data_IF_397649743269
#
_entry.id   IF_397649743269
#
_cell.length_a   1.000
_cell.length_b   1.000
_cell.length_c   1.000
_cell.angle_alpha   90.00
_cell.angle_beta   90.00
_cell.angle_gamma   90.00
#
_symmetry.space_group_name_H-M   'P 1'
#
loop_
_entity.id
_entity.type
_entity.pdbx_description
1 polymer ?
#
# COMPACT_ATOMS: atom_id res chain seq x y z
N UNK A 1 -47.65 43.45 12.77
CA UNK A 1 -47.29 41.86 13.22
C UNK A 1 -45.78 42.61 13.05
N UNK A 2 -45.28 41.62 14.05
CA UNK A 2 -43.94 41.89 14.82
C UNK A 2 -43.09 41.52 13.89
N UNK A 3 -41.90 42.45 13.78
CA UNK A 3 -40.66 41.98 12.80
C UNK A 3 -39.93 41.26 14.08
N UNK A 4 -39.79 40.01 13.14
CA UNK A 4 -38.19 39.32 14.40
C UNK A 4 -37.13 39.61 13.75
N UNK A 5 -36.54 40.18 14.51
CA UNK A 5 -34.92 40.88 14.39
C UNK A 5 -34.29 39.47 15.27
N UNK A 6 -34.09 38.71 14.14
CA UNK A 6 -32.81 37.42 14.83
C UNK A 6 -31.77 37.59 14.62
N UNK A 7 -31.48 38.24 15.82
CA UNK A 7 -29.76 39.01 15.83
C UNK A 7 -28.53 37.64 15.65
N UNK A 8 -27.91 38.06 15.07
CA UNK A 8 -26.78 37.27 14.41
C UNK A 8 -26.28 36.44 15.67
N UNK A 9 -25.86 34.96 15.66
CA UNK A 9 -24.23 34.29 15.75
C UNK A 9 -24.24 33.33 14.35
N UNK A 10 -23.95 33.77 13.81
CA UNK A 10 -23.36 32.85 12.82
C UNK A 10 -21.86 32.66 13.13
N UNK A 11 -21.49 31.62 13.92
CA UNK A 11 -20.38 31.33 14.50
C UNK A 11 -19.32 30.90 13.58
N UNK A 12 -18.80 31.15 11.90
CA UNK A 12 -17.74 31.27 11.22
C UNK A 12 -16.48 30.23 12.11
N UNK A 13 -16.48 29.08 12.45
CA UNK A 13 -15.65 28.52 12.88
C UNK A 13 -14.82 28.64 11.66
N UNK A 14 -14.00 29.13 11.46
CA UNK A 14 -12.35 29.12 10.42
C UNK A 14 -11.56 27.91 11.36
N UNK A 15 -11.75 27.21 11.09
CA UNK A 15 -11.01 25.69 11.49
C UNK A 15 -9.56 25.86 10.77
N UNK A 16 -8.75 26.48 10.95
CA UNK A 16 -7.29 26.38 10.14
C UNK A 16 -7.11 25.34 9.20
N UNK A 17 -6.74 25.57 8.09
CA UNK A 17 -6.37 24.35 6.74
C UNK A 17 -5.16 24.46 7.24
N UNK A 18 -5.10 23.30 7.98
CA UNK A 18 -3.42 22.91 7.73
C UNK A 18 -3.30 21.97 6.91
N UNK A 19 -2.55 22.56 6.01
CA UNK A 19 -1.93 21.67 4.89
C UNK A 19 -1.25 20.74 5.56
N UNK A 20 -1.36 19.61 5.17
CA UNK A 20 -0.59 18.30 5.12
C UNK A 20 0.65 18.39 4.52
N UNK A 21 1.79 18.10 5.03
CA UNK A 21 3.00 18.20 4.35
C UNK A 21 2.82 16.46 4.32
N UNK A 22 3.62 16.40 3.14
CA UNK A 22 3.36 14.86 2.37
C UNK A 22 4.86 14.10 2.96
N UNK A 23 4.88 13.39 3.65
CA UNK A 23 5.76 12.84 4.48
C UNK A 23 6.59 11.61 3.44
N UNK A 24 8.07 11.97 2.72
CA UNK A 24 8.26 11.07 1.69
C UNK A 24 8.35 9.50 2.37
N UNK A 25 7.96 8.70 1.83
CA UNK A 25 8.18 7.41 2.32
C UNK A 25 9.43 6.79 2.34
N UNK A 26 9.46 5.99 3.54
CA UNK A 26 10.64 5.18 3.38
C UNK A 26 11.11 4.10 2.80
N UNK A 27 12.31 3.68 2.78
CA UNK A 27 13.05 2.66 2.39
C UNK A 27 12.00 1.14 2.38
N UNK A 28 11.60 0.91 4.25
CA UNK A 28 10.99 -0.24 4.03
C UNK A 28 9.19 0.37 4.09
N UNK A 29 8.57 1.25 3.56
CA UNK A 29 7.49 1.21 3.31
C UNK A 29 7.88 0.98 1.40
N UNK A 30 8.50 1.72 0.92
CA UNK A 30 8.63 1.48 -0.61
C UNK A 30 8.81 0.03 -1.03
N UNK A 31 9.88 -0.56 -0.35
CA UNK A 31 9.97 -2.03 -0.28
C UNK A 31 8.71 -3.05 0.01
N UNK A 32 7.63 -2.33 1.02
CA UNK A 32 6.75 -3.06 1.16
C UNK A 32 5.20 -2.73 0.01
N UNK A 33 5.65 -1.49 -0.78
CA UNK A 33 5.04 -1.40 -1.38
C UNK A 33 5.35 -2.34 -3.12
N UNK A 34 6.04 -2.33 -3.29
CA UNK A 34 7.22 -3.26 -4.54
C UNK A 34 6.45 -4.24 -4.27
N UNK A 35 6.82 -5.49 -3.10
CA UNK A 35 6.10 -6.65 -2.66
C UNK A 35 4.67 -6.34 -2.81
N UNK A 36 3.52 -5.78 -2.34
CA UNK A 36 2.28 -5.65 -2.59
C UNK A 36 2.46 -5.95 -4.25
N UNK A 37 2.68 -5.00 -4.97
CA UNK A 37 2.44 -4.34 -6.39
C UNK A 37 3.28 -5.76 -7.17
N UNK A 38 4.06 -6.75 -6.83
CA UNK A 38 4.83 -7.82 -7.22
C UNK A 38 3.67 -9.21 -6.96
N UNK A 39 3.10 -8.95 -5.76
CA UNK A 39 1.78 -10.69 -5.77
C UNK A 39 0.19 -9.73 -6.37
N UNK A 40 0.28 -8.57 -6.27
CA UNK A 40 -1.20 -8.18 -7.29
C UNK A 40 -1.24 -8.13 -8.57
N UNK A 41 0.31 -8.19 -8.83
CA UNK A 41 0.62 -8.74 -10.57
C UNK A 41 0.45 -10.15 -10.92
N UNK A 42 0.37 -11.28 -10.09
CA UNK A 42 0.79 -12.74 -10.15
C UNK A 42 -0.89 -12.66 -10.40
N UNK A 43 -1.17 -13.53 -11.37
CA UNK A 43 -2.67 -13.75 -12.07
C UNK A 43 -3.09 -15.41 -11.41
N UNK A 44 -1.88 -15.69 -10.57
CA UNK A 44 -2.56 -17.16 -9.90
C UNK A 44 -2.44 -17.49 -8.86
N UNK A 45 -3.05 -18.59 -7.99
CA UNK A 45 -3.03 -18.77 -6.58
C UNK A 45 -1.86 -18.90 -6.09
N UNK A 46 -1.31 -18.91 -4.58
CA UNK A 46 0.12 -18.89 -4.42
C UNK A 46 1.00 -18.16 -4.53
N UNK A 47 1.35 -16.67 -4.98
CA UNK A 47 2.35 -16.49 -5.35
C UNK A 47 3.64 -16.19 -4.64
N UNK A 48 3.23 -16.10 -3.27
CA UNK A 48 4.54 -16.32 -1.80
C UNK A 48 4.47 -17.09 -1.30
N UNK A 49 5.15 -17.71 -0.27
CA UNK A 49 5.02 -19.03 0.20
C UNK A 49 4.46 -18.53 1.78
N UNK A 50 3.95 -17.11 2.28
CA UNK A 50 3.33 -17.06 3.30
C UNK A 50 1.79 -16.25 2.79
N UNK A 51 1.54 -16.69 1.88
CA UNK A 51 0.07 -16.21 1.26
C UNK A 51 -0.47 -17.62 1.55
N UNK A 52 -1.96 -17.31 1.48
CA UNK A 52 -2.96 -18.09 1.50
C UNK A 52 -3.32 -19.14 0.61
N UNK A 53 -3.50 -20.52 0.48
CA UNK A 53 -4.33 -21.00 -0.62
C UNK A 53 -5.99 -20.92 -0.35
N UNK A 54 -6.73 -21.28 -1.49
CA UNK A 54 -8.07 -21.37 -1.46
C UNK A 54 -8.42 -22.11 -0.43
N UNK A 55 -8.05 -23.04 0.11
CA UNK A 55 -8.02 -23.92 1.23
C UNK A 55 -7.78 -23.55 2.54
N UNK A 56 -7.11 -22.38 2.42
CA UNK A 56 -6.78 -21.39 3.79
C UNK A 56 -5.71 -21.73 4.28
N UNK A 57 -4.91 -23.20 3.70
CA UNK A 57 -3.69 -23.20 4.20
C UNK A 57 -2.37 -22.74 3.69
N UNK A 58 -1.62 -22.38 4.43
CA UNK A 58 -0.03 -22.07 3.42
C UNK A 58 0.76 -22.46 2.48
N UNK A 59 0.48 -21.72 1.65
CA UNK A 59 1.15 -21.91 0.04
C UNK A 59 2.49 -22.53 0.52
N UNK A 60 3.62 -21.89 1.33
CA UNK A 60 4.65 -22.57 1.29
C UNK A 60 5.19 -23.30 0.11
N UNK A 61 6.32 -24.24 0.09
CA UNK A 61 6.81 -24.52 -1.13
C UNK A 61 5.93 -24.87 -2.24
N UNK A 62 4.59 -25.06 -2.50
CA UNK A 62 4.08 -24.50 -3.32
C UNK A 62 3.62 -23.54 -4.36
N UNK A 63 4.37 -22.75 -3.75
CA UNK A 63 4.34 -20.75 -4.06
C UNK A 63 5.11 -20.82 -5.25
N UNK A 64 4.74 -19.94 -6.02
CA UNK A 64 5.58 -19.28 -7.32
C UNK A 64 6.52 -19.47 -6.74
N UNK A 65 7.19 -18.70 -6.50
CA UNK A 65 8.38 -18.00 -5.70
C UNK A 65 9.45 -19.28 -4.80
N UNK A 66 8.74 -20.53 -4.71
CA UNK A 66 9.33 -21.50 -3.74
C UNK A 66 9.21 -22.78 -4.70
N UNK A 67 8.43 -22.69 -5.75
CA UNK A 67 8.57 -24.04 -6.55
C UNK A 67 9.33 -24.18 -7.72
N UNK A 68 10.09 -25.17 -8.04
CA UNK A 68 11.35 -25.34 -9.56
C UNK A 68 10.57 -24.89 -10.63
N UNK A 69 11.03 -24.03 -11.45
CA UNK A 69 10.31 -23.21 -12.70
C UNK A 69 9.36 -22.24 -12.52
N UNK A 70 9.00 -21.79 -11.11
CA UNK A 70 8.24 -21.02 -10.95
C UNK A 70 8.24 -19.52 -11.20
N UNK A 71 7.21 -18.68 -11.29
CA UNK A 71 7.45 -17.32 -11.79
C UNK A 71 8.52 -16.09 -10.68
N UNK A 72 8.51 -16.31 -10.06
CA UNK A 72 9.36 -15.72 -9.12
C UNK A 72 9.15 -14.39 -8.33
N UNK A 73 8.07 -14.61 -7.96
CA UNK A 73 7.63 -12.88 -7.61
C UNK A 73 8.47 -12.06 -6.77
N UNK A 74 8.30 -10.85 -6.38
CA UNK A 74 9.06 -10.19 -4.96
C UNK A 74 8.31 -10.64 -3.89
N UNK A 75 8.99 -11.04 -2.89
CA UNK A 75 8.26 -11.43 -2.07
C UNK A 75 8.76 -10.98 -0.11
N UNK A 76 9.84 -11.00 -0.44
CA UNK A 76 10.57 -10.57 0.89
C UNK A 76 11.05 -9.00 0.49
N UNK A 77 11.54 -8.68 1.75
CA UNK A 77 12.06 -7.22 1.30
C UNK A 77 13.60 -7.62 1.09
N UNK A 78 14.45 -8.71 1.63
CA UNK A 78 15.67 -9.53 0.62
C UNK A 78 15.49 -9.43 -0.95
N UNK A 79 14.73 -9.26 -1.31
CA UNK A 79 14.53 -9.64 -2.67
C UNK A 79 14.02 -8.62 -3.01
N UNK A 80 14.04 -7.17 -3.03
CA UNK A 80 14.45 -5.49 -3.14
C UNK A 80 15.23 -5.19 -3.04
N UNK A 81 15.70 -4.65 -4.88
CA UNK A 81 17.12 -4.28 -4.45
C UNK A 81 16.85 -2.55 -4.26
N UNK A 82 18.40 -2.34 -4.10
CA UNK A 82 18.52 -0.50 -4.22
C UNK A 82 17.60 -0.06 -5.60
N UNK A 83 18.02 -0.51 -6.46
CA UNK A 83 16.91 -0.21 -7.90
C UNK A 83 16.35 -0.15 -7.58
N UNK A 84 15.61 -1.04 -7.41
CA UNK A 84 14.12 -1.28 -7.57
C UNK A 84 13.25 -0.26 -6.22
N UNK A 85 13.73 0.46 -5.42
CA UNK A 85 13.32 1.26 -4.74
C UNK A 85 13.21 2.83 -5.44
N UNK A 86 15.29 3.14 -6.10
CA UNK A 86 15.00 4.10 -6.75
C UNK A 86 14.14 4.34 -8.05
N UNK A 87 13.78 3.65 -8.85
CA UNK A 87 12.73 3.20 -9.67
C UNK A 87 11.41 3.56 -9.45
N UNK A 88 11.05 2.91 -8.00
CA UNK A 88 9.46 3.41 -7.75
C UNK A 88 9.86 4.89 -7.28
N UNK A 89 10.01 5.32 -6.39
CA UNK A 89 10.85 6.70 -6.04
C UNK A 89 10.30 8.12 -7.73
N UNK A 90 10.90 7.35 -8.87
CA UNK A 90 10.83 8.23 -9.82
C UNK A 90 9.47 7.97 -10.07
N UNK A 91 8.45 6.98 -10.13
CA UNK A 91 7.24 6.71 -10.71
C UNK A 91 6.02 7.33 -9.58
N UNK A 92 6.58 7.47 -8.44
CA UNK A 92 5.50 8.11 -7.75
C UNK A 92 6.22 9.37 -7.18
#
# INVERSE_FOLDING_TARGET
MKLRVMAGAMLLALGAIQGAVAQEPTDDEIKQQIIRQSIARYSGNCPCPYNSASNGSRCGKRSAYSRPGGASPTCYQGDVTASMIEQWRKRH
#
